data_IF_765627453315
#
_entry.id   IF_765627453315
#
_cell.length_a   1.000
_cell.length_b   1.000
_cell.length_c   1.000
_cell.angle_alpha   90.00
_cell.angle_beta   90.00
_cell.angle_gamma   90.00
#
_symmetry.space_group_name_H-M   'P 1'
#
loop_
_entity.id
_entity.type
_entity.pdbx_description
1 polymer ?
#
# COMPACT_ATOMS: atom_id res chain seq x y z
N UNK A 1 -1.25 -7.74 -15.08
CA UNK A 1 -0.79 -7.11 -14.62
C UNK A 1 -1.76 -5.85 -14.44
N UNK A 2 -0.96 -5.40 -12.88
CA UNK A 2 -2.63 -4.78 -12.31
C UNK A 2 -2.25 -3.07 -12.23
N UNK A 3 -3.02 -2.25 -12.76
CA UNK A 3 -2.80 -0.59 -12.80
C UNK A 3 -3.01 -0.33 -11.59
N UNK A 4 -2.16 1.37 -11.36
CA UNK A 4 -2.42 1.73 -10.19
C UNK A 4 -3.73 2.91 -10.26
N UNK A 5 -4.31 2.93 -9.27
CA UNK A 5 -5.52 3.93 -9.34
C UNK A 5 -4.98 5.06 -7.83
N UNK A 6 -4.82 6.39 -7.92
CA UNK A 6 -4.57 7.26 -7.02
C UNK A 6 -6.24 7.35 -6.88
N UNK A 7 -6.55 7.49 -5.43
CA UNK A 7 -7.45 8.54 -4.75
C UNK A 7 -7.15 9.77 -4.88
N UNK A 8 -8.29 10.30 -4.77
CA UNK A 8 -8.80 11.96 -4.43
C UNK A 8 -8.95 12.25 -2.77
N UNK A 9 -8.57 11.44 -1.85
CA UNK A 9 -9.06 11.24 -0.61
C UNK A 9 -7.78 10.65 0.10
N UNK A 10 -8.57 10.43 1.58
CA UNK A 10 -7.53 9.64 2.80
C UNK A 10 -8.51 8.31 2.07
N UNK A 11 -9.01 7.46 2.00
CA UNK A 11 -9.39 6.52 1.91
C UNK A 11 -10.06 5.99 3.36
N UNK A 12 -10.71 7.23 3.94
CA UNK A 12 -11.45 6.92 5.56
C UNK A 12 -12.98 6.56 4.83
N UNK A 13 -13.73 6.70 3.72
CA UNK A 13 -14.38 6.52 3.36
C UNK A 13 -14.92 5.03 2.94
N UNK A 14 -15.75 4.52 2.45
CA UNK A 14 -16.07 3.53 1.43
C UNK A 14 -15.70 4.16 0.02
N UNK A 15 -14.90 3.11 -0.79
CA UNK A 15 -14.08 3.43 -1.96
C UNK A 15 -14.88 2.49 -3.37
N UNK A 16 -15.57 3.58 -4.09
CA UNK A 16 -16.37 2.77 -5.08
C UNK A 16 -15.57 2.24 -6.03
N UNK A 17 -14.29 2.56 -6.40
CA UNK A 17 -13.51 2.09 -7.36
C UNK A 17 -12.56 1.40 -7.02
N UNK A 18 -11.17 0.77 -8.24
CA UNK A 18 -10.22 0.01 -7.75
C UNK A 18 -10.62 -1.52 -7.66
N UNK A 19 -11.29 -2.15 -8.46
CA UNK A 19 -11.69 -3.10 -8.76
C UNK A 19 -10.22 -3.68 -9.29
N UNK A 20 -9.78 -4.85 -9.28
CA UNK A 20 -8.53 -5.45 -9.66
C UNK A 20 -7.17 -4.83 -10.08
N UNK A 21 -7.11 -3.17 -9.40
CA UNK A 21 -6.25 -2.27 -9.04
C UNK A 21 -5.43 -2.33 -8.18
N UNK A 22 -4.34 -1.63 -7.78
CA UNK A 22 -3.61 -1.38 -7.06
C UNK A 22 -3.92 -0.14 -6.50
N UNK A 23 -4.26 -0.04 -5.19
CA UNK A 23 -4.88 1.70 -4.74
C UNK A 23 -3.42 2.35 -4.21
N UNK A 24 -3.62 3.56 -4.57
CA UNK A 24 -2.40 4.66 -3.99
C UNK A 24 -3.57 5.64 -2.93
N UNK A 25 -2.84 5.61 -1.31
CA UNK A 25 -3.15 6.20 -0.38
C UNK A 25 -2.49 6.95 0.23
N UNK A 26 -3.06 8.15 0.24
CA UNK A 26 -2.28 8.74 0.91
C UNK A 26 -2.37 8.93 2.92
N UNK A 27 -1.12 8.94 3.55
CA UNK A 27 -1.26 9.00 5.39
C UNK A 27 -2.18 9.94 5.48
N UNK A 28 -2.82 9.66 6.54
CA UNK A 28 -3.02 10.59 7.51
C UNK A 28 -5.18 10.21 7.83
N UNK A 29 -5.96 10.88 7.99
CA UNK A 29 -7.08 10.64 8.83
C UNK A 29 -7.64 9.69 9.61
N UNK A 30 -7.10 8.61 9.56
CA UNK A 30 -7.57 7.60 9.53
C UNK A 30 -6.48 6.39 9.75
N UNK A 31 -6.55 4.93 10.38
CA UNK A 31 -5.76 3.35 10.06
C UNK A 31 -5.84 3.59 9.16
N UNK A 32 -4.71 2.60 8.57
CA UNK A 32 -4.07 1.85 7.75
C UNK A 32 -4.58 0.48 7.18
N UNK A 33 -5.50 -0.04 8.53
CA UNK A 33 -6.15 -1.00 8.82
C UNK A 33 -7.49 -0.62 7.96
N UNK A 34 -8.10 0.76 8.33
CA UNK A 34 -9.07 1.30 8.19
C UNK A 34 -9.34 1.51 6.32
N UNK A 35 -7.98 1.92 5.95
CA UNK A 35 -8.10 2.53 4.30
C UNK A 35 -7.71 0.69 3.49
N UNK A 36 -7.23 -0.04 4.19
CA UNK A 36 -7.22 -1.01 3.81
C UNK A 36 -8.21 -2.22 3.36
N UNK A 37 -8.50 -2.01 4.17
CA UNK A 37 -10.37 -2.28 4.65
C UNK A 37 -11.46 -2.18 3.62
N UNK A 38 -11.17 -1.00 3.25
CA UNK A 38 -12.28 0.15 2.06
C UNK A 38 -11.54 -0.54 0.88
N UNK A 39 -10.44 -0.45 0.47
CA UNK A 39 -9.70 -0.90 -0.56
C UNK A 39 -10.04 -2.22 -1.30
N UNK A 40 -9.96 -3.25 0.11
CA UNK A 40 -10.40 -4.48 -0.04
C UNK A 40 -11.82 -4.63 -0.64
N UNK A 41 -13.11 -4.06 -0.06
CA UNK A 41 -14.37 -4.09 -0.05
C UNK A 41 -14.19 -3.30 -1.69
N UNK A 42 -13.59 -2.65 -2.43
CA UNK A 42 -13.55 -1.96 -3.23
C UNK A 42 -12.93 -3.19 -4.29
N UNK A 43 -12.53 -4.10 -4.09
CA UNK A 43 -12.12 -5.13 -5.08
C UNK A 43 -10.53 -4.82 -5.09
N UNK A 44 -9.98 -4.15 -4.66
CA UNK A 44 -8.24 -3.86 -5.24
C UNK A 44 -7.61 -5.09 -4.44
N UNK A 45 -6.82 -5.23 -5.10
CA UNK A 45 -5.12 -6.38 -5.56
C UNK A 45 -4.61 -5.95 -4.04
N UNK A 46 -3.93 -4.49 -3.55
CA UNK A 46 -3.38 -4.37 -2.95
C UNK A 46 -3.50 -2.98 -2.83
N UNK A 47 -2.93 -2.30 -1.20
CA UNK A 47 -2.74 -0.87 -1.30
C UNK A 47 -1.18 -0.73 -1.38
N UNK A 48 -0.84 0.23 -1.72
CA UNK A 48 0.19 1.36 -1.81
C UNK A 48 -0.05 2.50 -0.39
N UNK A 49 0.87 2.66 0.45
CA UNK A 49 0.68 3.81 1.10
C UNK A 49 2.02 4.61 0.90
N UNK A 50 1.31 6.37 1.05
CA UNK A 50 2.05 7.01 0.91
C UNK A 50 2.44 7.77 2.08
N UNK A 51 3.75 7.56 2.57
CA UNK A 51 4.20 8.97 3.21
C UNK A 51 4.19 10.09 3.21
N UNK A 52 3.12 10.63 3.77
CA UNK A 52 3.71 12.31 3.63
C UNK A 52 4.86 13.23 4.35
N UNK A 53 5.73 12.48 5.57
CA UNK A 53 6.20 13.10 6.41
C UNK A 53 7.61 13.05 6.04
N UNK A 54 8.50 14.15 5.78
CA UNK A 54 9.86 14.24 5.46
C UNK A 54 10.64 13.77 6.59
N UNK A 55 11.63 12.97 6.74
CA UNK A 55 12.79 12.87 7.35
C UNK A 55 12.47 11.75 8.40
N UNK A 56 10.96 11.17 8.27
CA UNK A 56 10.54 9.70 9.44
C UNK A 56 11.03 8.54 8.52
N UNK A 57 11.74 7.94 9.60
CA UNK A 57 12.00 6.32 8.69
C UNK A 57 10.56 5.76 8.89
N UNK A 58 10.59 4.47 7.77
CA UNK A 58 9.85 4.04 7.93
C UNK A 58 9.19 2.72 9.10
N UNK A 59 7.76 2.70 9.57
CA UNK A 59 7.36 1.86 10.61
C UNK A 59 6.55 0.93 10.44
N UNK A 60 6.69 0.34 11.48
CA UNK A 60 5.81 -0.72 10.78
C UNK A 60 4.26 -0.39 11.40
N UNK A 61 3.25 -0.17 9.80
CA UNK A 61 2.10 0.40 10.17
C UNK A 61 0.80 -1.20 11.19
N UNK A 62 0.57 -0.01 12.51
CA UNK A 62 -0.12 -0.96 13.27
C UNK A 62 -1.09 -1.07 12.63
N UNK A 63 -1.91 -2.30 13.40
CA UNK A 63 -3.36 -2.60 13.21
C UNK A 63 -4.36 -1.07 14.36
N UNK A 64 -5.51 -0.92 13.72
CA UNK A 64 -6.51 -0.07 14.81
C UNK A 64 -6.73 -0.86 15.54
N UNK A 65 -6.68 0.13 17.15
CA UNK A 65 -7.32 -0.34 18.64
C UNK A 65 -8.65 -0.59 18.07
N UNK A 66 -9.49 -0.59 16.86
CA UNK A 66 -10.90 -0.92 16.75
C UNK A 66 -11.24 -2.36 16.76
N UNK A 67 -12.40 -2.57 15.64
CA UNK A 67 -12.78 -4.12 15.21
C UNK A 67 -11.53 -4.52 14.29
N UNK A 68 -11.51 -5.51 14.88
CA UNK A 68 -10.29 -6.46 13.92
C UNK A 68 -11.01 -6.72 12.37
N UNK A 69 -10.24 -6.21 11.59
CA UNK A 69 -10.55 -6.21 10.07
C UNK A 69 -9.59 -7.36 9.76
N UNK A 70 -10.37 -8.49 8.90
CA UNK A 70 -9.51 -9.44 8.51
C UNK A 70 -9.03 -8.63 7.03
N UNK A 71 -7.74 -8.04 6.93
CA UNK A 71 -7.52 -7.63 5.75
C UNK A 71 -6.58 -8.85 4.89
N UNK A 72 -7.01 -9.00 3.68
CA UNK A 72 -6.15 -9.39 3.19
C UNK A 72 -5.43 -9.75 1.87
N UNK A 73 -5.53 -8.42 1.28
CA UNK A 73 -4.80 -7.55 0.28
C UNK A 73 -3.23 -6.96 1.18
N UNK A 74 -2.26 -7.47 0.05
CA UNK A 74 -0.92 -6.80 0.52
C UNK A 74 -1.12 -5.43 0.77
N UNK A 75 -0.44 -5.24 1.55
CA UNK A 75 -0.28 -3.43 2.04
C UNK A 75 1.03 -3.01 2.07
N UNK A 76 1.44 -1.79 1.38
CA UNK A 76 2.93 -1.48 1.75
C UNK A 76 3.26 0.40 1.82
N UNK A 77 3.75 0.49 2.72
CA UNK A 77 4.07 1.68 3.17
C UNK A 77 5.31 2.11 2.24
N UNK A 78 5.59 3.34 1.90
CA UNK A 78 6.62 4.00 0.78
C UNK A 78 7.01 5.04 1.99
N UNK A 79 8.87 5.47 1.94
CA UNK A 79 8.58 6.34 2.50
C UNK A 79 8.67 7.45 1.58
N UNK A 80 8.91 9.11 2.09
CA UNK A 80 8.36 10.37 1.90
C UNK A 80 9.25 10.35 0.18
N UNK A 81 10.83 10.27 -0.03
CA UNK A 81 11.08 10.37 -1.11
C UNK A 81 11.01 9.56 -2.33
N UNK A 82 10.22 8.08 -1.94
CA UNK A 82 9.96 7.16 -2.99
C UNK A 82 8.22 7.45 -3.44
N UNK A 83 7.56 7.97 -2.37
CA UNK A 83 6.37 8.90 -2.63
C UNK A 83 6.52 9.59 -4.00
N UNK A 84 6.86 10.45 -3.42
CA UNK A 84 7.47 11.89 -4.51
C UNK A 84 7.83 11.16 -5.39
N UNK A 85 8.69 10.28 -5.58
CA UNK A 85 9.14 9.59 -7.37
C UNK A 85 7.87 9.33 -8.03
N UNK A 86 6.59 8.55 -6.80
CA UNK A 86 5.69 7.96 -7.43
C UNK A 86 4.22 8.79 -8.00
N UNK A 87 4.38 9.91 -7.26
CA UNK A 87 3.25 10.93 -7.62
C UNK A 87 4.11 11.50 -8.97
N UNK A 88 5.23 11.98 -9.21
CA UNK A 88 5.73 12.70 -9.69
C UNK A 88 5.68 12.31 -11.47
N UNK A 89 5.93 10.99 -11.19
CA UNK A 89 6.14 10.45 -12.64
C UNK A 89 5.19 9.89 -13.02
N UNK A 90 3.76 10.03 -13.21
CA UNK A 90 2.40 9.22 -13.84
C UNK A 90 2.76 7.96 -15.05
N UNK A 91 3.97 8.41 -15.43
CA UNK A 91 3.99 7.03 -16.44
C UNK A 91 4.46 5.59 -15.69
N UNK A 92 4.80 5.93 -14.71
CA UNK A 92 4.41 4.96 -13.28
C UNK A 92 3.90 3.53 -13.67
N UNK A 93 2.12 3.86 -14.22
CA UNK A 93 1.11 3.26 -13.91
C UNK A 93 1.24 1.23 -13.66
N UNK A 94 2.39 1.09 -14.27
CA UNK A 94 2.43 -1.02 -14.06
C UNK A 94 3.74 -1.22 -13.07
N UNK A 95 3.07 -1.80 -12.29
CA UNK A 95 3.64 -2.46 -11.26
C UNK A 95 3.05 -4.08 -11.24
N UNK A 96 4.77 -4.65 -10.86
CA UNK A 96 4.50 -5.86 -10.46
C UNK A 96 4.62 -6.30 -8.73
N UNK A 97 3.60 -6.54 -7.94
CA UNK A 97 4.18 -7.03 -6.85
C UNK A 97 4.25 -8.85 -7.10
N UNK A 98 5.52 -9.13 -6.34
CA UNK A 98 5.44 -10.58 -6.29
C UNK A 98 5.19 -10.64 -4.78
N UNK A 99 4.18 -11.38 -4.36
CA UNK A 99 4.29 -12.25 -3.09
C UNK A 99 5.41 -12.83 -2.90
N UNK A 100 6.29 -12.99 -2.40
CA UNK A 100 7.43 -14.37 -2.16
C UNK A 100 6.55 -14.96 -0.55
N UNK A 101 6.57 -16.31 -0.56
CA UNK A 101 6.19 -17.77 0.02
C UNK A 101 6.02 -17.00 1.68
N UNK A 102 4.81 -16.59 2.25
CA UNK A 102 4.56 -16.69 3.32
C UNK A 102 4.64 -15.39 4.36
N UNK A 103 4.36 -14.55 4.20
CA UNK A 103 4.51 -13.21 4.34
C UNK A 103 4.04 -13.37 5.84
N UNK A 104 3.20 -14.09 6.40
CA UNK A 104 2.53 -13.97 7.65
C UNK A 104 3.03 -14.97 9.03
N UNK A 105 4.11 -15.63 8.35
CA UNK A 105 5.06 -16.71 9.02
C UNK A 105 6.88 -16.41 8.49
N UNK A 106 7.19 -15.80 8.06
CA UNK A 106 8.66 -15.42 7.83
C UNK A 106 8.68 -13.72 8.37
N UNK A 107 10.09 -14.28 9.22
CA UNK A 107 10.22 -12.37 9.67
C UNK A 107 10.91 -11.76 8.82
N UNK A 108 11.35 -12.72 7.87
CA UNK A 108 12.32 -12.07 6.90
C UNK A 108 11.55 -11.67 5.63
N UNK A 109 9.95 -11.89 5.59
CA UNK A 109 9.47 -11.60 4.49
C UNK A 109 9.47 -10.83 3.39
N UNK A 110 9.55 -10.52 2.46
CA UNK A 110 10.03 -8.79 1.87
C UNK A 110 8.38 -9.03 0.52
N UNK A 111 7.99 -8.22 0.45
CA UNK A 111 6.69 -7.59 -0.42
C UNK A 111 8.47 -7.32 -1.44
N UNK A 112 8.58 -8.03 -2.92
CA UNK A 112 9.08 -7.03 -3.86
C UNK A 112 8.32 -6.51 -4.67
N UNK A 113 8.85 -4.94 -4.53
CA UNK A 113 8.06 -4.43 -5.56
C UNK A 113 8.53 -4.21 -6.69
N UNK A 114 8.36 -4.28 -8.33
CA UNK A 114 9.26 -4.10 -9.47
C UNK A 114 8.67 -2.83 -9.93
N UNK A 115 9.24 -2.06 -10.00
CA UNK A 115 9.07 -0.55 -10.59
C UNK A 115 9.89 -0.52 -11.55
N UNK A 116 9.44 -0.85 -13.26
CA UNK A 116 10.53 -0.53 -14.33
C UNK A 116 11.34 -1.36 -14.45
N UNK A 117 11.33 -2.93 -14.05
CA UNK A 117 12.35 -4.00 -13.41
C UNK A 117 13.22 -3.36 -12.33
N UNK A 118 13.77 -2.31 -11.99
CA UNK A 118 14.31 -2.06 -10.81
C UNK A 118 13.44 -2.59 -9.41
N UNK A 119 14.00 -2.56 -8.24
CA UNK A 119 13.49 -3.24 -6.65
C UNK A 119 12.97 -1.52 -6.65
N UNK A 120 11.65 -1.39 -6.10
CA UNK A 120 11.67 -0.18 -4.76
C UNK A 120 12.67 -1.07 -3.42
N UNK A 121 13.46 -0.22 -2.62
CA UNK A 121 14.03 -0.79 -1.85
C UNK A 121 13.14 0.17 -0.86
N UNK A 122 13.02 -0.24 0.39
CA UNK A 122 12.55 0.76 1.57
C UNK A 122 11.14 0.20 1.41
N UNK A 123 10.42 -1.08 1.21
CA UNK A 123 9.05 -0.44 1.65
C UNK A 123 8.71 -1.30 2.95
N UNK A 124 8.06 -1.55 3.80
CA UNK A 124 7.25 -2.32 5.17
C UNK A 124 6.53 -2.36 4.74
N UNK A 125 6.41 -3.67 4.82
CA UNK A 125 5.28 -4.68 4.39
C UNK A 125 3.95 -5.24 5.63
N UNK A 126 3.10 -4.98 5.76
CA UNK A 126 2.01 -5.71 6.27
C UNK A 126 1.29 -7.16 5.79
N UNK A 127 1.49 -7.77 6.40
CA UNK A 127 0.60 -8.58 6.58
C UNK A 127 -0.28 -8.79 7.55
N UNK A 128 -1.63 -8.89 7.39
CA UNK A 128 -2.45 -9.32 8.47
C UNK A 128 -2.97 -10.31 7.72
#
# INVERSE_FOLDING_TARGET
MSELEFIGGFGCDPIETGKHKVMVISRGQCTFEEKAWHAQQAGARAVVFLNNQPNQSLFRMAAGSGTQRSIRIPSVLLNYEDSLLLVKNKRIQQFRMQQLGSVDQDPKARFVLYFQNQVVANANVINV
#
